data_IF_254544540957
#
_entry.id   IF_254544540957
#
_cell.length_a   1.000
_cell.length_b   1.000
_cell.length_c   1.000
_cell.angle_alpha   90.00
_cell.angle_beta   90.00
_cell.angle_gamma   90.00
#
_symmetry.space_group_name_H-M   'P 1'
#
loop_
_entity.id
_entity.type
_entity.pdbx_description
1 polymer ?
#
# COMPACT_ATOMS: atom_id res chain seq x y z
N UNK A 1 10.63 0.51 2.53
CA UNK A 1 10.08 -0.66 3.26
C UNK A 1 11.39 -2.01 2.99
N UNK A 2 11.80 -1.90 1.88
CA UNK A 2 13.09 -2.77 1.63
C UNK A 2 14.39 -2.89 2.30
N UNK A 3 14.54 -1.42 2.96
CA UNK A 3 16.08 -2.11 4.06
C UNK A 3 15.50 -2.50 6.00
N UNK A 4 13.89 -3.00 5.55
CA UNK A 4 13.46 -3.20 7.05
C UNK A 4 13.55 -2.49 7.97
N UNK A 5 13.64 -1.06 8.12
CA UNK A 5 14.12 -0.29 9.30
C UNK A 5 12.86 0.48 9.69
N UNK A 6 12.89 0.20 10.99
CA UNK A 6 11.87 1.17 12.04
C UNK A 6 12.00 2.00 12.79
N UNK A 7 11.49 2.92 13.35
CA UNK A 7 12.12 3.84 14.47
C UNK A 7 10.98 3.56 15.61
N UNK A 8 11.17 3.02 16.53
CA UNK A 8 10.16 4.01 17.95
C UNK A 8 10.99 4.85 18.68
N UNK A 9 9.77 5.99 18.88
CA UNK A 9 10.56 6.91 19.63
C UNK A 9 8.93 6.88 20.87
N UNK A 10 9.92 6.57 22.12
CA UNK A 10 8.94 6.63 23.38
C UNK A 10 9.66 6.83 24.48
N UNK A 11 8.95 7.04 25.98
CA UNK A 11 9.67 7.50 27.08
C UNK A 11 10.93 6.59 27.74
N UNK A 12 11.18 6.32 28.56
CA UNK A 12 12.35 5.50 28.79
C UNK A 12 12.07 4.22 29.61
N UNK A 13 10.98 4.32 30.04
CA UNK A 13 10.21 2.82 30.19
C UNK A 13 9.87 2.27 29.14
N UNK A 14 9.51 2.80 28.36
CA UNK A 14 8.73 2.29 27.40
C UNK A 14 9.78 1.44 26.21
N UNK A 15 11.19 2.66 26.18
CA UNK A 15 11.86 2.08 25.45
C UNK A 15 12.78 1.17 26.11
N UNK A 16 13.35 0.78 27.26
CA UNK A 16 13.82 -0.47 28.32
C UNK A 16 13.13 -1.77 28.13
N UNK A 17 11.60 -2.18 27.85
CA UNK A 17 10.67 -2.70 27.09
C UNK A 17 10.49 -3.02 26.16
N UNK A 18 11.22 -2.38 25.15
CA UNK A 18 11.09 -2.64 24.00
C UNK A 18 12.69 -2.86 23.53
N UNK A 19 13.56 -2.44 24.21
CA UNK A 19 14.65 -2.77 24.12
C UNK A 19 14.83 -5.00 24.76
N UNK A 20 14.42 -4.94 25.93
CA UNK A 20 14.33 -6.63 26.31
C UNK A 20 13.75 -7.06 25.53
N UNK A 21 12.91 -6.99 25.09
CA UNK A 21 12.07 -8.27 23.90
C UNK A 21 13.14 -7.98 22.28
N UNK A 22 13.55 -6.63 22.07
CA UNK A 22 14.00 -6.94 21.04
C UNK A 22 15.18 -8.12 20.84
N UNK A 23 14.99 -8.71 19.26
CA UNK A 23 15.94 -9.87 19.04
C UNK A 23 17.55 -8.86 18.48
N UNK A 24 18.48 -9.49 19.19
CA UNK A 24 19.97 -9.13 19.03
C UNK A 24 20.30 -8.96 17.40
N UNK A 25 20.87 -8.34 16.80
CA UNK A 25 21.36 -8.27 15.53
C UNK A 25 20.05 -8.00 14.02
N UNK A 26 18.95 -7.28 14.73
CA UNK A 26 17.49 -8.07 14.06
C UNK A 26 17.72 -6.75 12.58
N UNK A 27 18.78 -5.94 12.97
CA UNK A 27 19.13 -4.51 11.72
C UNK A 27 20.73 -4.69 11.41
N UNK A 28 20.69 -5.59 9.96
CA UNK A 28 22.10 -5.55 9.65
C UNK A 28 22.68 -3.78 9.34
N UNK A 29 24.08 -3.77 9.60
CA UNK A 29 24.94 -2.63 9.24
C UNK A 29 25.06 -1.54 8.09
N UNK A 30 24.76 -2.61 7.31
CA UNK A 30 24.09 -1.82 5.78
C UNK A 30 23.00 -1.63 5.61
N UNK A 31 21.71 -1.83 6.02
CA UNK A 31 20.70 -0.84 6.73
C UNK A 31 20.52 0.14 7.15
N UNK A 32 21.52 0.38 8.31
CA UNK A 32 21.64 1.15 9.48
C UNK A 32 22.41 2.20 8.89
N UNK A 33 23.41 1.96 7.84
CA UNK A 33 24.26 3.16 7.14
C UNK A 33 23.56 3.80 6.18
N UNK A 34 22.87 3.25 5.44
CA UNK A 34 21.87 3.40 4.60
C UNK A 34 20.60 4.18 5.19
N UNK A 35 20.54 3.94 6.00
CA UNK A 35 18.64 4.81 6.66
C UNK A 35 19.10 5.50 7.67
N UNK A 36 20.84 5.84 7.61
CA UNK A 36 21.52 7.31 8.42
C UNK A 36 21.51 8.16 7.65
N UNK A 37 22.12 7.83 6.31
CA UNK A 37 22.01 8.73 5.11
C UNK A 37 21.02 9.20 4.54
N UNK A 38 19.52 8.27 4.43
CA UNK A 38 18.23 8.53 3.51
C UNK A 38 17.80 9.91 5.53
N UNK A 39 17.90 9.75 6.47
CA UNK A 39 17.77 10.36 7.70
C UNK A 39 17.97 11.88 7.58
N UNK A 40 19.56 11.85 7.14
CA UNK A 40 20.22 13.13 7.18
C UNK A 40 19.83 13.98 5.92
N UNK A 41 18.91 13.25 4.82
CA UNK A 41 18.24 13.75 3.45
C UNK A 41 16.99 13.83 3.26
N UNK A 42 16.33 14.81 4.68
CA UNK A 42 14.61 14.88 5.09
C UNK A 42 14.36 15.03 3.89
N UNK A 43 14.73 16.34 3.00
CA UNK A 43 13.93 16.56 1.52
C UNK A 43 13.51 15.56 0.64
N UNK A 44 14.35 14.16 0.56
CA UNK A 44 14.11 13.12 0.17
C UNK A 44 12.93 12.52 0.24
N UNK A 45 12.97 12.33 1.65
CA UNK A 45 12.02 11.55 2.87
C UNK A 45 10.89 12.33 2.13
N UNK A 46 10.94 14.20 2.46
CA UNK A 46 9.63 14.31 2.37
C UNK A 46 9.02 14.26 0.79
N UNK A 47 9.34 14.96 -0.08
CA UNK A 47 9.27 14.86 -1.74
C UNK A 47 8.67 12.86 -1.62
N UNK A 48 9.29 12.35 -1.68
CA UNK A 48 8.78 10.64 -1.34
C UNK A 48 7.50 10.68 -0.68
N UNK A 49 7.65 11.01 0.66
CA UNK A 49 6.39 11.07 1.11
C UNK A 49 5.43 11.72 0.47
N UNK A 50 5.44 13.12 0.11
CA UNK A 50 4.63 14.02 -0.87
C UNK A 50 4.14 13.06 -2.08
N UNK A 51 4.81 12.16 -2.81
CA UNK A 51 4.38 11.81 -4.23
C UNK A 51 3.76 10.22 -3.54
N UNK A 52 4.20 9.72 -2.81
CA UNK A 52 3.83 8.60 -2.47
C UNK A 52 2.00 9.16 -2.28
N UNK A 53 1.96 10.01 -1.09
CA UNK A 53 0.27 10.28 -0.56
C UNK A 53 -0.06 10.82 -1.87
N UNK A 54 -0.32 11.33 -2.68
CA UNK A 54 -0.75 11.97 -3.87
C UNK A 54 -0.66 10.77 -4.65
N UNK A 55 0.39 9.98 -5.10
CA UNK A 55 -0.40 8.46 -5.84
C UNK A 55 -1.19 7.71 -5.50
N UNK A 56 -1.28 7.49 -4.15
CA UNK A 56 -2.52 6.51 -3.24
C UNK A 56 -3.82 7.30 -3.32
N UNK A 57 -3.40 9.03 -2.99
CA UNK A 57 -4.89 9.61 -3.08
C UNK A 57 -5.71 9.35 -4.54
N UNK A 58 -4.84 9.50 -5.84
CA UNK A 58 -4.96 9.28 -7.29
C UNK A 58 -5.65 8.07 -7.62
N UNK A 59 -4.66 6.69 -6.81
CA UNK A 59 -5.49 5.33 -7.12
C UNK A 59 -6.79 5.30 -6.33
N UNK A 60 -6.53 5.88 -5.30
CA UNK A 60 -7.96 5.68 -4.28
C UNK A 60 -9.30 6.52 -5.28
N UNK A 61 -9.21 7.62 -5.30
CA UNK A 61 -9.95 8.32 -6.36
C UNK A 61 -10.38 7.75 -7.93
N UNK A 62 -9.79 7.31 -8.51
CA UNK A 62 -9.59 6.11 -9.95
C UNK A 62 -10.67 5.12 -9.32
N UNK A 63 -10.08 4.32 -8.30
CA UNK A 63 -10.90 3.33 -8.41
C UNK A 63 -12.42 3.39 -7.76
N UNK A 64 -12.63 4.71 -7.40
CA UNK A 64 -13.81 5.04 -6.84
C UNK A 64 -15.27 5.56 -7.33
N UNK A 65 -14.34 6.58 -8.49
CA UNK A 65 -14.76 6.39 -9.91
C UNK A 65 -15.27 5.79 -10.65
N UNK A 66 -14.73 4.37 -10.40
CA UNK A 66 -14.68 3.18 -11.42
C UNK A 66 -16.24 2.38 -10.74
N UNK A 67 -15.64 2.20 -9.51
CA UNK A 67 -17.04 2.16 -8.69
C UNK A 67 -18.37 2.75 -9.36
N UNK A 68 -18.77 3.98 -8.84
CA UNK A 68 -19.46 5.14 -9.52
C UNK A 68 -20.33 4.34 -10.80
N UNK A 69 -19.15 4.52 -11.72
CA UNK A 69 -19.70 3.55 -13.62
C UNK A 69 -19.82 3.26 -13.88
N UNK A 70 -19.36 1.80 -12.97
CA UNK A 70 -19.87 0.54 -13.29
C UNK A 70 -21.10 -0.24 -11.93
N UNK A 71 -21.57 0.48 -10.92
CA UNK A 71 -22.30 0.18 -9.61
C UNK A 71 -21.83 -0.54 -9.06
N UNK A 72 -20.51 -1.10 -9.27
CA UNK A 72 -19.75 -2.27 -8.37
C UNK A 72 -20.46 -2.50 -7.27
N UNK A 73 -20.74 -3.50 -6.43
CA UNK A 73 -21.17 -3.38 -4.84
C UNK A 73 -19.93 -3.80 -4.28
N UNK A 74 -19.06 -2.97 -3.54
CA UNK A 74 -17.80 -2.94 -3.13
C UNK A 74 -18.09 -1.67 -2.32
N UNK A 75 -17.26 -1.70 -0.63
CA UNK A 75 -16.34 -0.54 0.03
C UNK A 75 -15.29 -0.13 0.16
N UNK A 76 -15.15 0.79 -0.61
CA UNK A 76 -13.81 1.83 -0.60
C UNK A 76 -13.00 2.23 1.10
N UNK A 77 -12.19 1.80 1.50
CA UNK A 77 -12.00 2.75 2.91
C UNK A 77 -11.26 3.66 2.61
N UNK A 78 -11.54 5.09 3.03
CA UNK A 78 -10.61 6.26 3.04
C UNK A 78 -9.49 5.94 3.93
N UNK A 79 -7.99 5.85 3.05
CA UNK A 79 -6.99 5.82 3.22
C UNK A 79 -5.66 6.93 3.47
N UNK A 80 -4.97 6.75 4.34
CA UNK A 80 -4.08 7.45 4.75
C UNK A 80 -2.65 6.89 5.17
N UNK A 81 -2.55 5.69 4.30
CA UNK A 81 -1.33 4.51 4.05
C UNK A 81 -0.58 4.97 2.73
N UNK A 82 -0.01 3.85 2.05
CA UNK A 82 0.49 4.09 0.73
C UNK A 82 -0.44 2.06 -0.03
N UNK A 83 -1.51 2.14 0.30
CA UNK A 83 -2.49 1.70 -0.49
C UNK A 83 -3.96 1.39 -0.18
N UNK A 84 -4.84 1.37 -1.18
CA UNK A 84 -5.88 1.22 -0.82
C UNK A 84 -6.40 -0.30 -0.14
N UNK A 85 -8.06 0.12 0.21
CA UNK A 85 -8.44 -1.51 1.49
C UNK A 85 -9.75 -1.37 0.34
N UNK A 86 -10.58 -2.19 0.00
CA UNK A 86 -11.69 -2.70 0.15
C UNK A 86 -12.10 -4.00 0.13
N UNK A 87 -13.82 -4.39 0.65
CA UNK A 87 -14.41 -5.10 0.99
C UNK A 87 -15.47 -5.17 -0.37
N UNK A 88 -15.88 -6.18 -0.75
CA UNK A 88 -16.35 -6.94 -1.62
C UNK A 88 -17.18 -8.30 -1.65
N UNK A 89 -17.70 -8.93 -1.98
CA UNK A 89 -18.19 -10.42 -2.48
C UNK A 89 -16.84 -10.73 -3.39
N UNK A 90 -16.75 -9.73 -4.76
CA UNK A 90 -16.15 -10.11 -5.75
C UNK A 90 -14.65 -9.93 -5.71
N UNK A 91 -14.06 -10.03 -4.08
CA UNK A 91 -12.53 -9.66 -3.74
C UNK A 91 -12.16 -11.10 -4.59
N UNK A 92 -12.34 -11.93 -4.86
CA UNK A 92 -11.53 -13.56 -5.73
C UNK A 92 -11.57 -13.23 -7.16
N UNK A 93 -12.59 -12.93 -7.75
CA UNK A 93 -12.70 -12.75 -8.73
C UNK A 93 -11.88 -11.66 -9.56
N UNK A 94 -11.54 -10.31 -8.34
CA UNK A 94 -10.91 -9.16 -8.97
C UNK A 94 -9.20 -9.88 -8.55
N UNK A 95 -9.05 -10.12 -7.72
CA UNK A 95 -7.69 -11.22 -7.27
C UNK A 95 -7.29 -11.91 -8.37
N UNK A 96 -8.35 -12.71 -8.72
CA UNK A 96 -7.69 -13.40 -10.29
C UNK A 96 -7.66 -13.19 -11.76
N UNK A 97 -8.49 -12.12 -11.92
CA UNK A 97 -8.45 -11.67 -13.01
C UNK A 97 -7.54 -10.28 -12.87
N UNK A 98 -7.25 -9.81 -11.88
CA UNK A 98 -5.54 -8.89 -11.94
C UNK A 98 -4.34 -9.70 -12.15
N UNK A 99 -4.37 -11.17 -11.34
CA UNK A 99 -2.95 -11.71 -11.61
C UNK A 99 -2.87 -12.53 -12.78
N UNK A 100 -4.40 -12.72 -13.63
CA UNK A 100 -4.36 -13.04 -15.38
C UNK A 100 -3.32 -11.78 -15.97
N UNK A 101 -3.18 -10.63 -15.80
CA UNK A 101 -3.00 -9.51 -16.09
C UNK A 101 -1.80 -9.25 -15.48
N UNK A 102 -1.61 -10.03 -14.72
CA UNK A 102 0.15 -9.44 -14.16
C UNK A 102 0.44 -8.83 -13.17
N UNK A 103 -0.76 -8.44 -12.36
CA UNK A 103 -0.92 -7.48 -11.09
C UNK A 103 -1.08 -8.82 -10.14
N UNK A 104 -0.08 -8.64 -9.32
CA UNK A 104 -0.69 -9.20 -8.01
C UNK A 104 -0.97 -8.23 -7.04
N UNK A 105 -2.07 -8.66 -6.07
CA UNK A 105 -2.42 -7.53 -4.78
C UNK A 105 -3.28 -8.77 -3.67
N UNK A 106 -3.53 -7.90 -2.78
CA UNK A 106 -3.38 -9.18 -1.64
C UNK A 106 -4.52 -9.54 -1.33
N UNK A 107 -5.21 -10.48 -1.33
CA UNK A 107 -6.35 -10.84 -1.04
C UNK A 107 -6.45 -11.70 0.45
N UNK A 108 -7.50 -11.52 1.28
CA UNK A 108 -7.68 -11.85 3.00
C UNK A 108 -8.93 -12.08 3.01
N UNK A 109 -8.86 -12.97 4.36
CA UNK A 109 -10.47 -13.45 4.04
C UNK A 109 -11.69 -12.59 4.46
N UNK A 110 -12.63 -13.24 4.45
CA UNK A 110 -13.87 -11.97 4.50
C UNK A 110 -14.42 -11.03 3.67
N UNK A 111 -13.61 -11.35 2.44
CA UNK A 111 -13.97 -10.43 1.09
C UNK A 111 -13.33 -9.18 1.32
N UNK A 112 -11.99 -9.02 1.74
CA UNK A 112 -11.23 -8.06 1.81
C UNK A 112 -10.12 -8.11 0.94
N UNK A 113 -9.60 -6.92 -0.18
CA UNK A 113 -8.72 -6.96 -0.68
C UNK A 113 -7.93 -5.57 -0.67
N UNK A 114 -6.03 -5.86 -0.65
CA UNK A 114 -5.83 -4.82 -0.53
C UNK A 114 -4.86 -4.19 -1.82
N UNK A 115 -4.91 -3.12 -2.35
CA UNK A 115 -3.91 -3.00 -3.79
C UNK A 115 -2.90 -1.50 -3.42
N UNK A 116 -1.65 -2.22 -3.04
CA UNK A 116 -0.85 -1.34 -2.74
C UNK A 116 -0.72 -0.50 -4.45
N UNK A 117 -0.13 0.61 -3.72
CA UNK A 117 0.03 2.37 -4.23
C UNK A 117 1.39 1.67 -5.13
N UNK A 118 1.57 1.88 -6.42
CA UNK A 118 2.94 2.03 -7.24
C UNK A 118 3.06 3.57 -7.67
N UNK A 119 3.78 3.05 -8.97
CA UNK A 119 4.30 4.56 -10.00
C UNK A 119 2.83 4.74 -10.58
N UNK A 120 2.48 6.17 -10.82
CA UNK A 120 1.84 6.56 -11.85
C UNK A 120 1.31 5.86 -12.34
N UNK A 121 2.43 5.22 -14.22
CA UNK A 121 2.16 4.22 -14.89
C UNK A 121 1.56 2.61 -14.04
N UNK A 122 2.14 2.16 -13.24
CA UNK A 122 1.60 1.22 -12.61
C UNK A 122 0.16 1.24 -11.87
N UNK A 123 -0.33 2.21 -11.51
CA UNK A 123 -1.65 2.79 -11.36
C UNK A 123 -2.61 2.60 -11.91
N UNK A 124 -2.23 3.75 -13.07
CA UNK A 124 -2.94 3.89 -14.66
C UNK A 124 -3.22 2.27 -14.62
N UNK A 125 -2.09 1.11 -14.96
CA UNK A 125 -2.26 -0.15 -15.67
C UNK A 125 -3.35 -0.76 -14.30
N UNK A 126 -3.56 -0.64 -13.34
CA UNK A 126 -4.34 -1.46 -12.11
C UNK A 126 -5.80 -0.98 -12.44
N UNK A 127 -5.95 0.72 -12.82
CA UNK A 127 -7.16 1.47 -13.18
C UNK A 127 -7.53 0.31 -14.25
N UNK A 128 -6.92 0.58 -15.43
CA UNK A 128 -7.52 -0.05 -16.88
C UNK A 128 -7.85 -1.31 -16.49
N UNK A 129 -7.18 -2.35 -15.80
CA UNK A 129 -7.36 -3.47 -15.80
C UNK A 129 -8.50 -4.07 -15.35
N UNK A 130 -8.69 -3.25 -13.94
CA UNK A 130 -10.07 -3.10 -12.87
C UNK A 130 -11.31 -2.52 -14.03
N UNK A 131 -11.01 -1.72 -14.78
CA UNK A 131 -11.94 -1.16 -15.51
C UNK A 131 -12.52 -2.33 -16.63
N UNK A 132 -11.68 -3.02 -16.97
CA UNK A 132 -12.22 -3.87 -18.08
C UNK A 132 -12.65 -5.24 -17.18
N UNK A 133 -12.55 -5.55 -16.29
CA UNK A 133 -13.01 -6.28 -15.53
C UNK A 133 -14.58 -5.86 -15.04
N UNK A 134 -14.69 -4.77 -14.72
CA UNK A 134 -16.38 -4.28 -14.53
C UNK A 134 -17.19 -3.74 -15.56
N UNK A 135 -16.73 -3.59 -16.75
CA UNK A 135 -17.03 -3.63 -17.74
C UNK A 135 -17.88 -4.57 -18.24
N UNK A 136 -17.59 -5.87 -17.36
CA UNK A 136 -17.54 -7.70 -18.33
C UNK A 136 -19.02 -7.96 -17.04
N UNK A 137 -19.05 -7.14 -15.77
CA UNK A 137 -19.81 -7.21 -15.25
C UNK A 137 -21.81 -6.57 -15.53
N UNK A 138 -21.50 -5.64 -15.92
CA UNK A 138 -22.65 -4.75 -16.91
C UNK A 138 -23.11 -5.72 -17.98
#
# INVERSE_FOLDING_TARGET
AALRLGFAIANETITKALRSVKAPYNVNSISQAIGTIIYKNTEILENSRKSLIFLTKSLYNGIMALKEKYSVPMTVYPTCTNFVYIKTDLSKEITDFLAENSIAIRLFKDGYIRISTGTEQENKIVLEVLEKFFAKLG
#
